data_IF_161938556940
#
_entry.id   IF_161938556940
#
_cell.length_a   1.000
_cell.length_b   1.000
_cell.length_c   1.000
_cell.angle_alpha   90.00
_cell.angle_beta   90.00
_cell.angle_gamma   90.00
#
_symmetry.space_group_name_H-M   'P 1'
#
loop_
_entity.id
_entity.type
_entity.pdbx_description
1 polymer ?
#
# COMPACT_ATOMS: atom_id res chain seq x y z
N UNK A 1 -39.38 49.17 37.81
CA UNK A 1 -39.76 47.57 37.40
C UNK A 1 -38.60 47.31 36.31
N UNK A 2 -37.47 46.50 37.06
CA UNK A 2 -37.40 45.43 37.78
C UNK A 2 -36.99 44.16 36.02
N UNK A 3 -36.00 44.21 35.30
CA UNK A 3 -35.22 42.85 36.36
C UNK A 3 -33.82 42.77 34.90
N UNK A 4 -32.65 42.45 34.95
CA UNK A 4 -31.80 42.53 36.50
C UNK A 4 -30.71 42.21 35.79
N UNK A 5 -29.01 41.90 36.58
CA UNK A 5 -27.85 42.25 36.48
C UNK A 5 -27.33 40.40 36.06
N UNK A 6 -26.35 40.55 34.96
CA UNK A 6 -25.70 39.27 34.74
C UNK A 6 -24.19 39.60 33.87
N UNK A 7 -23.42 39.57 35.05
CA UNK A 7 -22.01 39.28 34.75
C UNK A 7 -21.88 38.14 34.26
N UNK A 8 -21.07 37.41 33.61
CA UNK A 8 -20.28 36.11 33.19
C UNK A 8 -18.95 36.16 32.16
N UNK A 9 -18.11 35.61 32.63
CA UNK A 9 -17.06 35.63 31.63
C UNK A 9 -17.48 34.69 30.69
N UNK A 10 -16.58 34.32 29.18
CA UNK A 10 -16.96 32.90 29.20
C UNK A 10 -15.97 32.28 29.06
N UNK A 11 -16.18 31.07 29.57
CA UNK A 11 -15.73 30.32 29.40
C UNK A 11 -15.42 29.65 28.11
N UNK A 12 -13.61 29.02 27.62
CA UNK A 12 -13.84 28.57 26.21
C UNK A 12 -15.24 27.07 26.06
N UNK A 13 -15.15 26.56 24.63
CA UNK A 13 -15.73 25.57 25.03
C UNK A 13 -15.13 24.18 24.68
N UNK A 14 -15.65 23.20 25.82
CA UNK A 14 -15.01 22.00 25.46
C UNK A 14 -14.33 21.49 24.05
N UNK A 15 -13.10 20.96 23.60
CA UNK A 15 -13.25 20.30 22.60
C UNK A 15 -13.77 19.04 23.18
N UNK A 16 -14.65 18.69 22.23
CA UNK A 16 -15.27 17.25 22.28
C UNK A 16 -15.80 16.51 21.05
N UNK A 17 -15.09 16.02 20.16
CA UNK A 17 -14.92 15.39 18.98
C UNK A 17 -16.83 14.71 18.99
N UNK A 18 -17.74 15.36 18.07
CA UNK A 18 -18.92 14.32 17.46
C UNK A 18 -19.02 13.87 16.22
N UNK A 19 -18.37 12.48 16.53
CA UNK A 19 -19.20 12.28 15.25
C UNK A 19 -20.53 12.23 15.34
N UNK A 20 -21.10 12.48 14.10
CA UNK A 20 -22.45 12.76 13.79
C UNK A 20 -22.74 11.61 13.12
N UNK A 21 -23.30 10.06 13.34
CA UNK A 21 -23.63 9.11 12.29
C UNK A 21 -25.52 9.90 12.43
N UNK A 22 -26.05 10.28 11.09
CA UNK A 22 -27.06 10.38 11.17
C UNK A 22 -27.98 9.23 9.95
N UNK A 23 -28.28 8.26 10.36
CA UNK A 23 -29.02 7.32 9.42
C UNK A 23 -30.51 7.43 9.18
N UNK A 24 -30.67 7.36 7.73
CA UNK A 24 -32.30 7.23 7.24
C UNK A 24 -32.69 8.03 6.37
N UNK A 25 -33.18 8.11 5.16
CA UNK A 25 -33.69 7.26 4.77
C UNK A 25 -33.59 7.02 3.13
N UNK A 26 -32.94 5.86 2.75
CA UNK A 26 -32.79 5.88 0.75
C UNK A 26 -33.15 4.95 0.65
N UNK A 27 -34.45 4.66 -0.19
CA UNK A 27 -35.54 3.50 -1.05
C UNK A 27 -34.44 3.09 -1.74
N UNK A 28 -33.14 2.24 -2.49
CA UNK A 28 -33.50 1.77 -2.82
C UNK A 28 -31.84 0.88 -2.57
N UNK A 29 -32.76 -0.52 -3.24
CA UNK A 29 -30.99 -1.13 -2.81
C UNK A 29 -29.95 -0.92 -4.06
N UNK A 30 -29.35 -0.46 -3.72
CA UNK A 30 -28.19 -0.43 -4.76
C UNK A 30 -27.02 -1.38 -4.21
N UNK A 31 -26.29 -2.48 -4.49
CA UNK A 31 -25.89 -3.24 -4.82
C UNK A 31 -24.21 -2.66 -4.38
N UNK A 32 -23.80 -2.73 -3.21
CA UNK A 32 -22.39 -2.06 -2.73
C UNK A 32 -21.21 -2.24 -3.91
N UNK A 33 -21.36 -0.89 -4.66
CA UNK A 33 -20.19 -0.79 -6.21
C UNK A 33 -18.48 -1.03 -5.36
N UNK A 34 -18.69 -0.90 -4.44
CA UNK A 34 -17.23 -1.29 -3.93
C UNK A 34 -16.29 -2.74 -4.18
N UNK A 35 -16.68 -3.38 -5.07
CA UNK A 35 -16.29 -4.52 -5.32
C UNK A 35 -16.30 -5.15 -6.75
N UNK A 36 -15.59 -4.36 -7.75
CA UNK A 36 -15.07 -4.79 -8.94
C UNK A 36 -13.72 -4.52 -8.72
N UNK A 37 -13.10 -4.09 -7.96
CA UNK A 37 -11.11 -3.93 -7.94
C UNK A 37 -10.69 -4.49 -7.06
N UNK A 38 -10.47 -6.03 -7.41
CA UNK A 38 -9.47 -7.30 -6.38
C UNK A 38 -8.17 -6.32 -6.11
N UNK A 39 -8.03 -5.88 -4.97
CA UNK A 39 -6.92 -5.57 -4.25
C UNK A 39 -5.47 -6.46 -4.71
N UNK A 40 -6.00 -7.58 -4.55
CA UNK A 40 -5.07 -9.13 -4.43
C UNK A 40 -4.37 -9.07 -5.82
N UNK A 41 -4.88 -8.97 -7.01
CA UNK A 41 -4.20 -9.03 -8.20
C UNK A 41 -3.47 -7.84 -8.73
N UNK A 42 -3.24 -6.70 -8.09
CA UNK A 42 -2.17 -5.38 -7.64
C UNK A 42 -0.91 -6.22 -6.62
N UNK A 43 -1.30 -6.53 -5.75
CA UNK A 43 -0.68 -7.25 -4.82
C UNK A 43 -0.16 -8.62 -5.06
N UNK A 44 -0.18 -9.14 -6.08
CA UNK A 44 0.35 -10.74 -6.66
C UNK A 44 0.37 -11.73 -5.64
N UNK A 45 -0.99 -11.95 -5.08
CA UNK A 45 -1.21 -13.21 -3.77
C UNK A 45 -2.31 -13.94 -4.51
N UNK A 46 -2.82 -15.02 -4.44
CA UNK A 46 -1.60 -15.93 -3.94
C UNK A 46 -1.09 -16.08 -5.15
N UNK A 47 0.47 -17.01 -4.65
CA UNK A 47 1.46 -17.04 -5.70
C UNK A 47 1.83 -18.68 -5.74
N UNK A 48 1.70 -19.17 -6.97
CA UNK A 48 1.75 -20.58 -6.90
C UNK A 48 3.01 -20.81 -6.56
N UNK A 49 3.39 -21.93 -6.10
CA UNK A 49 4.61 -22.94 -5.93
C UNK A 49 5.28 -22.75 -6.27
N UNK A 50 5.55 -23.23 -8.08
CA UNK A 50 6.16 -23.57 -9.46
C UNK A 50 6.60 -22.09 -9.62
N UNK A 51 5.84 -20.84 -9.00
CA UNK A 51 5.81 -19.25 -9.35
C UNK A 51 6.93 -18.95 -8.40
N UNK A 52 7.37 -19.35 -7.52
CA UNK A 52 7.99 -18.19 -6.58
C UNK A 52 9.01 -18.44 -7.00
N UNK A 53 10.49 -18.73 -7.11
CA UNK A 53 11.63 -19.12 -7.95
C UNK A 53 11.87 -17.78 -9.27
N UNK A 54 10.71 -17.76 -9.65
CA UNK A 54 10.72 -16.69 -11.03
C UNK A 54 9.85 -15.29 -9.87
N UNK A 55 9.06 -15.19 -9.09
CA UNK A 55 8.39 -13.86 -8.85
C UNK A 55 8.70 -12.69 -8.50
N UNK A 56 9.26 -11.88 -8.58
CA UNK A 56 10.03 -10.79 -8.20
C UNK A 56 8.83 -9.67 -7.23
N UNK A 57 9.67 -9.50 -6.04
CA UNK A 57 8.73 -8.48 -4.94
C UNK A 57 8.98 -7.29 -5.53
N UNK A 58 8.56 -6.10 -5.45
CA UNK A 58 8.43 -5.02 -5.77
C UNK A 58 7.98 -4.26 -4.40
N UNK A 59 8.82 -2.58 -4.36
CA UNK A 59 8.85 -1.89 -2.99
C UNK A 59 9.08 -0.78 -4.06
N UNK A 60 7.50 0.36 -3.90
CA UNK A 60 7.89 1.67 -4.68
C UNK A 60 8.61 2.60 -3.10
N UNK A 61 9.70 3.22 -3.06
CA UNK A 61 10.38 4.15 -2.48
C UNK A 61 10.24 5.51 -2.84
N UNK A 62 9.20 6.49 -2.84
CA UNK A 62 9.71 7.61 -3.41
C UNK A 62 10.86 8.33 -2.89
N UNK A 63 11.14 9.25 -3.29
CA UNK A 63 12.53 10.12 -2.91
C UNK A 63 13.66 9.70 -2.62
N UNK A 64 13.59 8.30 -3.10
CA UNK A 64 14.85 7.16 -2.35
C UNK A 64 15.97 7.70 -3.40
N UNK A 65 16.88 7.91 -2.97
CA UNK A 65 18.58 8.69 -3.32
C UNK A 65 19.56 7.09 -3.99
N UNK A 66 21.21 7.24 -3.57
CA UNK A 66 22.05 6.18 -4.07
C UNK A 66 22.28 5.46 -2.41
N UNK A 67 22.20 6.32 -1.47
CA UNK A 67 22.51 5.57 -0.22
C UNK A 67 20.79 4.52 0.36
N UNK A 68 19.91 5.28 0.14
CA UNK A 68 18.96 4.31 0.19
C UNK A 68 18.61 3.00 0.17
N UNK A 69 18.98 2.57 1.28
CA UNK A 69 18.49 0.88 0.94
C UNK A 69 17.80 -0.08 1.20
N UNK A 70 17.03 -0.57 0.69
CA UNK A 70 15.52 -1.66 0.90
C UNK A 70 16.02 -3.06 1.23
N UNK A 71 14.93 -3.66 2.63
CA UNK A 71 14.90 -5.17 2.75
C UNK A 71 14.15 -5.72 2.78
N UNK A 72 14.03 -6.87 2.30
CA UNK A 72 12.99 -8.01 2.54
C UNK A 72 13.43 -9.18 3.57
N UNK A 73 12.22 -9.47 4.24
CA UNK A 73 11.86 -10.53 5.07
C UNK A 73 10.87 -11.25 4.89
N UNK A 74 10.76 -12.66 4.88
CA UNK A 74 9.29 -13.11 4.41
C UNK A 74 9.40 -14.28 5.80
N UNK A 75 10.28 -14.56 6.37
CA UNK A 75 10.08 -15.58 7.75
C UNK A 75 11.22 -15.08 8.97
N UNK A 76 10.62 -15.29 10.12
CA UNK A 76 11.10 -14.32 11.03
C UNK A 76 12.41 -15.57 11.39
N UNK A 77 13.63 -14.99 11.64
CA UNK A 77 14.62 -15.74 11.55
C UNK A 77 15.91 -15.80 10.61
N UNK A 78 14.91 -16.23 9.38
CA UNK A 78 15.70 -15.56 8.10
C UNK A 78 16.58 -14.48 8.09
N UNK A 79 17.58 -14.62 7.06
CA UNK A 79 18.16 -13.57 6.48
C UNK A 79 17.39 -12.21 6.28
N UNK A 80 17.67 -11.04 6.22
CA UNK A 80 16.96 -9.88 5.29
C UNK A 80 17.81 -10.00 3.86
N UNK A 81 16.49 -10.20 2.83
CA UNK A 81 16.73 -10.11 1.22
C UNK A 81 17.55 -8.61 1.15
N UNK A 82 18.48 -8.08 0.77
CA UNK A 82 18.38 -6.88 0.01
C UNK A 82 17.81 -6.57 -1.53
N UNK A 83 17.18 -5.47 -1.40
CA UNK A 83 16.53 -5.00 -3.01
C UNK A 83 16.92 -4.63 -3.75
N UNK A 84 17.47 -4.27 -4.53
CA UNK A 84 17.95 -3.50 -6.08
C UNK A 84 17.22 -2.38 -6.50
N UNK A 85 18.02 -1.82 -6.48
CA UNK A 85 17.18 -0.12 -6.70
C UNK A 85 17.22 -0.62 -8.70
N UNK A 86 15.88 -0.30 -9.16
CA UNK A 86 15.36 -0.99 -10.74
C UNK A 86 14.81 -0.11 -11.29
N UNK A 87 15.71 0.81 -12.48
CA UNK A 87 14.81 1.63 -13.50
C UNK A 87 14.06 1.08 -14.54
N UNK A 88 12.36 0.89 -14.06
CA UNK A 88 11.51 0.29 -15.13
C UNK A 88 10.68 1.28 -15.10
N UNK A 89 9.45 0.47 -15.76
CA UNK A 89 7.79 1.32 -15.49
C UNK A 89 7.12 0.93 -14.33
N UNK A 90 6.87 1.94 -13.66
CA UNK A 90 6.05 0.82 -12.13
C UNK A 90 4.90 0.06 -12.86
N UNK A 91 4.70 -1.25 -12.36
CA UNK A 91 3.56 -1.76 -12.78
C UNK A 91 2.20 -1.99 -12.54
N UNK A 92 2.35 -1.09 -11.58
CA UNK A 92 0.64 -0.70 -10.82
C UNK A 92 0.53 0.50 -11.85
N UNK A 93 1.63 1.66 -12.27
CA UNK A 93 0.95 2.81 -13.69
C UNK A 93 0.76 2.07 -14.61
N UNK A 94 1.57 0.66 -15.16
CA UNK A 94 1.21 0.10 -16.26
C UNK A 94 0.21 -0.63 -16.72
N UNK A 95 -0.50 -1.31 -14.82
CA UNK A 95 -1.91 -1.85 -15.09
C UNK A 95 -2.83 -0.73 -15.01
N UNK A 96 -2.88 0.77 -14.64
CA UNK A 96 -3.68 1.04 -14.31
C UNK A 96 -4.21 1.79 -15.75
N UNK A 97 -2.75 1.92 -16.56
CA UNK A 97 -2.88 2.75 -18.14
C UNK A 97 -3.09 1.44 -19.06
N UNK A 98 -3.25 0.25 -18.92
CA UNK A 98 -3.69 -0.78 -19.30
C UNK A 98 -5.57 -1.08 -19.29
N UNK A 99 -5.82 -0.83 -17.91
CA UNK A 99 -7.30 -1.24 -17.83
C UNK A 99 -7.94 0.28 -17.70
N UNK A 100 -7.19 1.21 -18.36
CA UNK A 100 -7.84 2.59 -18.90
C UNK A 100 -7.19 2.92 -20.42
N UNK A 101 -7.30 2.03 -21.27
CA UNK A 101 -6.50 2.27 -22.62
C UNK A 101 -7.42 3.43 -23.55
N UNK A 102 -8.90 2.88 -23.29
CA UNK A 102 -9.74 3.38 -24.11
C UNK A 102 -10.51 5.21 -23.84
N UNK A 103 -9.81 5.40 -22.49
CA UNK A 103 -10.26 6.55 -21.72
C UNK A 103 -8.93 7.77 -21.43
N UNK A 104 -8.04 7.13 -21.19
CA UNK A 104 -6.33 7.54 -21.11
C UNK A 104 -5.71 8.45 -22.85
N UNK A 105 -5.20 9.60 -22.31
CA UNK A 105 -4.95 10.54 -23.56
C UNK A 105 -3.60 9.67 -24.13
N UNK A 106 -3.62 9.76 -25.76
CA UNK A 106 -2.99 9.01 -26.58
C UNK A 106 -1.47 9.03 -25.82
N UNK A 107 -0.92 9.96 -25.90
CA UNK A 107 -0.15 10.69 -25.28
C UNK A 107 0.77 9.62 -23.98
N UNK A 108 -0.29 9.37 -23.15
CA UNK A 108 -0.01 9.04 -21.64
C UNK A 108 0.29 7.19 -21.38
N UNK A 109 1.56 7.40 -21.46
CA UNK A 109 2.02 5.97 -21.30
C UNK A 109 3.07 6.16 -20.24
N UNK A 110 3.11 4.57 -19.50
CA UNK A 110 4.36 4.23 -18.34
C UNK A 110 6.02 4.33 -18.42
N UNK A 111 6.56 5.00 -18.46
CA UNK A 111 7.67 5.76 -18.48
C UNK A 111 8.70 4.86 -17.28
N UNK A 112 9.90 4.43 -17.82
CA UNK A 112 11.20 4.29 -16.34
C UNK A 112 10.86 5.35 -15.36
N UNK A 113 10.66 4.55 -13.93
CA UNK A 113 10.56 5.73 -13.45
C UNK A 113 12.11 5.36 -12.09
N UNK A 114 12.32 6.39 -11.49
CA UNK A 114 13.55 5.56 -9.86
C UNK A 114 12.92 5.24 -8.88
N UNK A 115 11.74 4.96 -9.08
CA UNK A 115 11.19 4.82 -7.30
C UNK A 115 11.23 3.26 -6.97
N UNK A 116 11.16 2.05 -7.56
CA UNK A 116 11.06 1.08 -8.13
C UNK A 116 12.43 0.21 -7.26
N UNK A 117 11.96 -1.01 -5.90
CA UNK A 117 13.10 -1.46 -5.45
C UNK A 117 12.75 -3.03 -5.88
N UNK A 118 13.38 -3.94 -6.15
CA UNK A 118 13.31 -5.07 -6.94
C UNK A 118 14.05 -6.20 -5.95
N UNK A 119 13.15 -7.68 -5.31
CA UNK A 119 14.11 -8.64 -5.20
C UNK A 119 13.28 -9.82 -5.17
N UNK A 120 13.94 -11.06 -5.96
CA UNK A 120 13.40 -12.30 -6.23
C UNK A 120 13.18 -12.87 -4.88
N UNK A 121 12.05 -13.72 -4.90
CA UNK A 121 11.41 -14.37 -3.76
C UNK A 121 12.56 -15.61 -3.65
N UNK A 122 12.70 -16.42 -2.49
CA UNK A 122 13.81 -17.41 -2.44
C UNK A 122 12.31 -18.61 -2.63
N UNK A 123 13.33 -19.21 -3.93
CA UNK A 123 12.67 -20.56 -4.23
C UNK A 123 12.59 -21.64 -3.72
N UNK A 124 13.06 -22.04 -2.20
CA UNK A 124 12.77 -22.46 -1.15
C UNK A 124 11.73 -22.31 0.08
N UNK A 125 11.10 -21.13 -0.51
CA UNK A 125 9.44 -20.61 0.17
C UNK A 125 8.76 -21.20 -0.12
N UNK A 126 8.49 -22.32 0.63
CA UNK A 126 7.28 -23.08 0.42
C UNK A 126 5.86 -22.67 1.04
N UNK A 127 4.57 -23.48 0.60
CA UNK A 127 3.23 -22.94 0.77
C UNK A 127 2.97 -22.96 2.21
N UNK A 128 2.15 -21.67 2.16
CA UNK A 128 1.30 -21.11 3.18
C UNK A 128 1.76 -19.70 3.01
N UNK A 129 0.92 -18.76 4.33
CA UNK A 129 0.94 -17.82 4.48
C UNK A 129 2.16 -17.30 5.18
N UNK A 130 2.92 -16.01 4.27
CA UNK A 130 4.27 -15.51 4.88
C UNK A 130 4.09 -14.50 5.15
N UNK A 131 4.50 -13.39 5.85
CA UNK A 131 4.87 -12.32 6.24
C UNK A 131 5.83 -11.46 5.49
N UNK A 132 5.98 -10.66 4.88
CA UNK A 132 6.62 -9.59 3.86
C UNK A 132 6.97 -8.96 4.77
N UNK A 133 7.92 -8.71 5.58
CA UNK A 133 8.42 -7.20 6.27
C UNK A 133 9.35 -6.88 5.52
N UNK A 134 9.06 -5.11 5.25
CA UNK A 134 10.05 -4.69 4.48
C UNK A 134 11.00 -3.40 5.02
N UNK A 135 12.29 -3.33 5.38
CA UNK A 135 12.52 -2.28 6.03
C UNK A 135 13.28 -1.34 5.07
N UNK A 136 13.18 -0.24 5.26
CA UNK A 136 13.69 1.29 4.68
C UNK A 136 14.63 1.77 5.10
N UNK A 137 16.02 2.17 5.16
CA UNK A 137 16.58 2.78 5.57
C UNK A 137 16.68 3.88 4.60
N UNK A 138 16.45 5.77 4.35
CA UNK A 138 15.96 6.47 3.60
C UNK A 138 17.88 6.97 3.72
N UNK A 139 17.56 7.99 2.90
CA UNK A 139 19.14 8.86 2.70
C UNK A 139 19.38 9.65 3.60
N UNK A 140 18.62 9.47 4.60
CA UNK A 140 18.81 10.55 5.94
C UNK A 140 19.11 9.27 7.16
N UNK A 141 19.61 8.25 6.71
CA UNK A 141 19.43 7.44 7.58
C UNK A 141 18.06 6.72 8.72
N UNK A 142 16.96 7.53 8.22
CA UNK A 142 15.64 7.09 9.13
C UNK A 142 15.10 5.71 8.42
N UNK A 143 14.62 4.89 9.49
CA UNK A 143 13.98 3.58 9.11
C UNK A 143 12.59 3.74 9.31
N UNK A 144 11.94 3.30 7.85
CA UNK A 144 10.57 2.80 8.02
C UNK A 144 10.37 1.74 7.74
N UNK A 145 9.42 1.32 8.15
CA UNK A 145 8.85 -0.36 7.55
C UNK A 145 7.29 -0.91 7.54
N UNK A 146 7.63 -1.47 6.86
CA UNK A 146 5.88 -1.87 6.22
C UNK A 146 6.01 -3.30 6.48
N UNK A 147 4.66 -4.12 5.95
CA UNK A 147 4.29 -5.29 5.93
C UNK A 147 3.31 -5.67 5.46
N UNK A 148 3.40 -7.26 4.87
CA UNK A 148 2.63 -7.68 3.78
C UNK A 148 2.32 -8.47 4.07
N UNK A 149 1.31 -9.51 3.77
CA UNK A 149 0.72 -10.80 3.75
C UNK A 149 1.01 -11.52 2.27
N UNK A 150 1.96 -12.42 1.81
CA UNK A 150 1.45 -13.02 0.54
C UNK A 150 1.27 -14.60 0.90
N UNK A 151 0.78 -15.43 0.35
CA UNK A 151 0.14 -16.75 0.16
C UNK A 151 0.85 -17.33 -1.08
N UNK A 152 1.20 -18.58 -0.55
CA UNK A 152 2.08 -19.30 -1.15
C UNK A 152 1.32 -20.54 -1.30
N UNK A 153 0.89 -20.88 -2.66
CA UNK A 153 -0.57 -22.10 -3.01
C UNK A 153 0.36 -23.07 -3.65
N UNK A 154 -0.23 -24.24 -3.53
CA UNK A 154 0.54 -25.81 -3.72
C UNK A 154 0.67 -26.93 -2.99
N UNK A 155 0.58 -27.64 -3.44
CA UNK A 155 1.09 -29.28 -2.78
C UNK A 155 2.08 -30.11 -3.17
#
# INVERSE_FOLDING_TARGET
MSSADGSSSQPDPPNLAKSHFNGGRSNARTPELARVFTVERLLGSPIPIEAVGSTDRLVNVFDGGPRTRVTLRLVTGRAAIPMVKTRQPDPFVTQVYARNADTKKPWVSAIPSSHVWVARLPSDLGPGTHRADVEVLDEYGRARREAMIIEVTGA
#
